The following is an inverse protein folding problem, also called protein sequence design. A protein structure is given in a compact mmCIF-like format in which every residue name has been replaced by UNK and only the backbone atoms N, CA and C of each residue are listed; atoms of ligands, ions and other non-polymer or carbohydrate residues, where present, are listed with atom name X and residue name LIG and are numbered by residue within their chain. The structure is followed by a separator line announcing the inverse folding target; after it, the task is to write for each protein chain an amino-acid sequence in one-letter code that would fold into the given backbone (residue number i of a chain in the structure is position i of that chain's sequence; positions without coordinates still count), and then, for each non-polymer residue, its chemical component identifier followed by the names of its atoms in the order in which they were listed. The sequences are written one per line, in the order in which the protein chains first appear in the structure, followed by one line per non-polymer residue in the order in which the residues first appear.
data_IF_972415980552
#
_entry.id   IF_972415980552
#
_cell.length_a   1.000
_cell.length_b   1.000
_cell.length_c   1.000
_cell.angle_alpha   90.00
_cell.angle_beta   90.00
_cell.angle_gamma   90.00
#
_symmetry.space_group_name_H-M   'P 1'
#
loop_
_entity.id
_entity.type
_entity.pdbx_description
1 polymer ?
#
# COMPACT_ATOMS: atom_id res chain seq x y z
N UNK A 1 5.65 -9.68 -10.64
CA UNK A 1 6.73 -8.66 -10.60
C UNK A 1 7.56 -8.67 -9.86
N UNK A 2 7.36 -7.85 -8.14
CA UNK A 2 7.85 -8.31 -7.44
C UNK A 2 9.12 -9.02 -7.08
N UNK A 3 8.77 -10.40 -7.01
CA UNK A 3 9.40 -11.42 -6.77
C UNK A 3 10.24 -11.84 -7.41
N UNK A 4 10.06 -11.56 -9.12
CA UNK A 4 11.46 -11.61 -10.02
C UNK A 4 12.67 -10.67 -10.19
N UNK A 5 11.98 -9.29 -10.17
CA UNK A 5 12.98 -8.06 -9.91
C UNK A 5 13.38 -8.35 -8.50
N UNK A 6 13.34 -8.77 -7.38
CA UNK A 6 13.70 -8.60 -6.47
C UNK A 6 15.15 -9.61 -6.49
N UNK A 7 14.97 -10.72 -7.30
CA UNK A 7 16.16 -11.89 -7.33
C UNK A 7 17.13 -10.89 -8.61
N UNK A 8 16.54 -10.58 -9.57
CA UNK A 8 16.99 -9.98 -10.70
C UNK A 8 18.46 -8.73 -10.00
N UNK A 9 17.68 -7.57 -8.96
CA UNK A 9 18.57 -6.60 -9.28
C UNK A 9 19.36 -6.77 -7.67
N UNK A 10 19.07 -7.94 -6.68
CA UNK A 10 19.58 -8.25 -5.54
C UNK A 10 20.97 -8.57 -5.79
N UNK A 11 21.71 -8.40 -6.25
CA UNK A 11 23.19 -8.42 -6.34
C UNK A 11 23.57 -6.70 -6.61
N UNK A 12 22.54 -5.85 -7.10
CA UNK A 12 22.80 -4.46 -6.68
C UNK A 12 22.67 -4.21 -5.38
N UNK A 13 22.24 -4.74 -4.51
CA UNK A 13 21.45 -4.50 -2.81
C UNK A 13 20.32 -3.75 -2.73
N UNK A 14 19.66 -3.89 -3.97
CA UNK A 14 18.50 -2.80 -3.88
C UNK A 14 17.07 -4.02 -3.58
N UNK A 15 16.42 -3.57 -2.63
CA UNK A 15 15.29 -4.46 -1.88
C UNK A 15 14.10 -3.56 -3.37
N UNK A 16 13.02 -5.10 -3.53
CA UNK A 16 11.70 -4.57 -4.13
C UNK A 16 10.43 -5.31 -3.60
N UNK A 17 9.56 -4.15 -3.32
CA UNK A 17 8.70 -4.67 -2.54
C UNK A 17 7.78 -3.79 -2.88
N UNK A 18 6.23 -4.25 -2.90
CA UNK A 18 5.07 -4.00 -2.87
C UNK A 18 3.88 -3.73 -1.46
N UNK A 19 3.67 -2.32 -1.48
CA UNK A 19 2.84 -2.10 -0.56
C UNK A 19 1.19 -2.41 -0.97
N UNK A 20 0.21 -2.62 -0.71
CA UNK A 20 -1.22 -3.26 -1.25
C UNK A 20 -2.39 -2.37 -0.62
N UNK A 21 -2.40 -1.29 -0.44
CA UNK A 21 -3.60 -0.62 0.14
C UNK A 21 -4.84 -1.30 -0.52
N UNK A 22 -6.27 -1.03 0.30
CA UNK A 22 -7.32 -1.33 -0.16
C UNK A 22 -7.82 0.07 -0.36
N UNK A 23 -9.30 0.65 -0.43
CA UNK A 23 -9.78 1.35 -1.17
C UNK A 23 -9.24 3.21 0.25
N UNK A 24 -8.25 4.20 -0.31
CA UNK A 24 -8.02 4.59 0.27
C UNK A 24 -8.55 6.39 0.04
N UNK A 25 -8.72 7.04 1.22
CA UNK A 25 -9.83 8.34 0.89
C UNK A 25 -8.76 9.36 0.19
N UNK A 26 -8.87 8.89 -1.36
CA UNK A 26 -8.14 10.29 -1.87
C UNK A 26 -9.60 11.18 -2.55
N UNK A 27 -9.03 12.23 -3.36
CA UNK A 27 -9.98 12.78 -4.25
C UNK A 27 -10.36 12.23 -5.54
N UNK A 28 -9.33 11.26 -6.08
CA UNK A 28 -9.68 10.86 -7.09
C UNK A 28 -10.29 9.52 -6.74
N UNK A 29 -10.44 8.74 -5.42
CA UNK A 29 -11.36 7.39 -4.96
C UNK A 29 -12.84 7.97 -5.00
N UNK A 30 -13.56 9.29 -4.47
CA UNK A 30 -14.57 9.99 -4.24
C UNK A 30 -14.79 10.44 -5.75
N UNK A 31 -14.08 10.83 -6.56
CA UNK A 31 -14.85 11.30 -8.01
C UNK A 31 -15.46 9.92 -8.32
N UNK A 32 -16.78 10.81 -8.99
CA UNK A 32 -18.03 10.07 -9.45
C UNK A 32 -18.98 8.91 -8.73
N UNK A 33 -18.29 8.98 -7.25
CA UNK A 33 -18.72 7.66 -6.32
C UNK A 33 -19.92 8.38 -6.05
N UNK A 34 -21.48 7.25 -5.32
CA UNK A 34 -22.57 8.03 -4.74
C UNK A 34 -21.81 7.90 -3.08
N UNK A 35 -22.56 8.62 -2.29
CA UNK A 35 -22.11 8.70 -0.36
C UNK A 35 -22.71 6.64 -0.28
N UNK A 36 -23.70 6.54 -0.92
CA UNK A 36 -24.45 5.06 -0.90
C UNK A 36 -22.78 4.29 -1.31
N UNK A 37 -22.00 4.36 -2.35
CA UNK A 37 -20.82 3.56 -2.72
C UNK A 37 -20.31 3.55 -1.96
N UNK A 38 -20.06 4.46 -1.44
CA UNK A 38 -18.50 5.11 -0.23
C UNK A 38 -18.55 4.38 1.31
N UNK A 39 -20.40 4.49 1.03
CA UNK A 39 -20.53 3.53 2.58
C UNK A 39 -20.04 1.69 2.49
N UNK A 40 -20.59 1.48 1.26
CA UNK A 40 -20.53 0.04 1.31
C UNK A 40 -18.76 -0.30 1.00
N UNK A 41 -17.90 0.44 0.80
CA UNK A 41 -16.38 0.55 0.67
C UNK A 41 -15.75 0.13 2.76
N UNK A 42 -16.53 1.26 3.25
CA UNK A 42 -16.36 1.26 4.56
C UNK A 42 -16.81 0.39 5.45
N UNK A 43 -17.99 -0.25 4.94
CA UNK A 43 -18.22 -1.61 5.60
C UNK A 43 -17.89 -2.82 5.22
N UNK A 44 -17.23 -2.73 4.04
CA UNK A 44 -16.34 -4.13 3.23
C UNK A 44 -15.09 -4.20 3.86
N UNK A 45 -14.27 -3.00 4.47
CA UNK A 45 -13.17 -3.24 5.33
C UNK A 45 -13.60 -3.78 7.24
N UNK A 46 -12.87 -4.27 7.57
CA UNK A 46 -12.42 -4.80 8.90
C UNK A 46 -12.81 -4.00 9.79
N UNK A 47 -12.09 -2.88 9.95
CA UNK A 47 -11.62 -1.55 10.57
C UNK A 47 -13.21 -0.70 10.60
N UNK A 48 -14.11 -1.03 9.33
CA UNK A 48 -15.39 -0.05 9.51
C UNK A 48 -15.28 1.18 8.63
N UNK A 49 -14.21 1.52 8.01
CA UNK A 49 -13.50 2.58 7.46
C UNK A 49 -12.74 2.31 6.38
N UNK A 50 -12.63 3.83 5.20
CA UNK A 50 -11.88 3.81 4.10
C UNK A 50 -10.08 4.14 4.80
N UNK A 51 -9.26 3.46 4.34
CA UNK A 51 -8.02 3.85 4.82
C UNK A 51 -7.99 5.30 4.25
N UNK A 52 -6.74 5.59 4.86
CA UNK A 52 -6.25 7.04 4.99
C UNK A 52 -4.64 7.11 4.57
N UNK A 53 -4.44 7.97 3.82
CA UNK A 53 -2.69 8.48 3.41
C UNK A 53 -2.24 7.92 4.27
N UNK A 54 -2.22 8.59 5.40
CA UNK A 54 -1.43 8.39 6.56
C UNK A 54 -1.49 7.03 6.62
N UNK A 55 -2.12 5.83 6.70
CA UNK A 55 -2.02 4.58 7.22
C UNK A 55 -1.25 3.65 6.20
N UNK A 56 -0.78 4.58 5.09
CA UNK A 56 -0.01 3.59 3.76
C UNK A 56 1.23 4.34 3.97
N UNK A 57 1.51 5.23 4.07
CA UNK A 57 2.52 6.70 3.76
C UNK A 57 3.75 6.00 5.16
N UNK A 58 3.54 5.40 6.10
CA UNK A 58 4.45 4.99 6.86
C UNK A 58 5.11 3.88 6.96
N UNK A 59 4.12 3.13 5.96
CA UNK A 59 5.05 1.46 6.00
C UNK A 59 5.49 1.58 4.53
N UNK A 60 5.11 2.76 3.77
CA UNK A 60 6.38 2.96 2.40
C UNK A 60 7.64 3.47 3.31
N UNK A 61 7.15 3.98 3.75
CA UNK A 61 8.56 4.87 4.75
C UNK A 61 9.61 4.22 5.25
N UNK A 62 8.92 3.02 6.09
CA UNK A 62 9.58 1.76 6.57
C UNK A 62 10.57 1.04 5.76
N UNK A 63 9.98 1.02 4.54
CA UNK A 63 10.70 -0.45 3.44
C UNK A 63 11.73 0.77 2.89
N UNK A 64 11.70 2.19 3.04
CA UNK A 64 12.89 3.20 1.82
C UNK A 64 13.47 3.48 3.83
N UNK A 65 14.06 2.77 5.14
CA UNK A 65 14.74 2.63 5.59
C UNK A 65 15.50 1.37 5.45
N UNK A 66 16.85 1.69 6.45
CA UNK A 66 17.79 0.65 6.80
C UNK A 66 17.40 -0.08 7.64
N UNK A 67 16.27 -0.32 8.32
CA UNK A 67 15.67 -1.10 9.62
C UNK A 67 14.68 -1.84 8.55
N UNK A 68 14.22 -1.87 7.22
CA UNK A 68 13.48 -2.57 6.66
C UNK A 68 15.05 -3.22 5.32
N UNK A 69 16.34 -3.47 5.26
CA UNK A 69 17.37 -4.18 4.45
C UNK A 69 16.95 -5.47 4.10
N UNK A 70 16.39 -6.26 5.29
CA UNK A 70 15.99 -7.77 4.97
C UNK A 70 14.44 -7.91 4.57
N UNK A 71 13.94 -7.31 4.15
CA UNK A 71 12.47 -6.89 3.48
C UNK A 71 12.98 -7.24 2.27
N UNK A 72 12.37 -7.86 1.23
CA UNK A 72 13.03 -8.16 -0.38
C UNK A 72 11.90 -9.38 -0.60
N UNK A 73 11.44 -8.60 -1.62
CA UNK A 73 10.32 -9.37 -2.64
C UNK A 73 8.86 -10.09 -1.79
N UNK A 74 8.77 -8.65 -0.93
CA UNK A 74 7.39 -8.62 -0.27
C UNK A 74 6.06 -7.88 -1.22
#
# INVERSE_FOLDING_TARGET
MVRVMAKEVGPSRVTVNCVAPGPVATELFFAGKSEEAVERFKAANPMGRLGEVGDIAPVVGFLCTDAAEWVNGQ
#
